data_IF_037881019728
#
_entry.id   IF_037881019728
#
_cell.length_a   1.000
_cell.length_b   1.000
_cell.length_c   1.000
_cell.angle_alpha   90.00
_cell.angle_beta   90.00
_cell.angle_gamma   90.00
#
_symmetry.space_group_name_H-M   'P 1'
#
loop_
_entity.id
_entity.type
_entity.pdbx_description
1 polymer ?
#
# COMPACT_ATOMS: atom_id res chain seq x y z
N UNK A 1 -6.29 -1.38 -6.45
CA UNK A 1 -5.19 -0.87 -5.75
C UNK A 1 -5.33 -0.92 -4.25
N UNK A 2 -4.06 -1.85 -3.84
CA UNK A 2 -3.86 -2.30 -2.49
C UNK A 2 -2.62 -1.24 -2.20
N UNK A 3 -2.72 -0.65 -0.89
CA UNK A 3 -1.14 -0.08 0.02
C UNK A 3 -1.20 -0.78 0.85
N UNK A 4 -0.02 -1.79 0.85
CA UNK A 4 0.41 -1.95 2.39
C UNK A 4 1.11 -1.05 3.20
N UNK A 5 1.00 -0.74 4.55
CA UNK A 5 1.85 0.26 5.30
C UNK A 5 1.28 1.72 4.93
N UNK A 6 0.33 2.18 6.05
CA UNK A 6 -0.62 3.49 5.70
C UNK A 6 0.21 4.80 6.06
N UNK A 7 1.48 4.25 6.97
CA UNK A 7 2.36 5.81 7.04
C UNK A 7 2.42 6.56 6.09
N UNK A 8 3.53 7.82 6.31
CA UNK A 8 4.12 9.09 5.36
C UNK A 8 3.96 8.92 4.01
N UNK A 9 4.66 7.66 3.75
CA UNK A 9 4.86 6.80 2.13
C UNK A 9 3.42 6.38 1.66
N UNK A 10 3.01 5.44 2.41
CA UNK A 10 1.52 4.69 2.12
C UNK A 10 0.93 5.59 1.36
N UNK A 11 0.37 7.26 2.46
CA UNK A 11 -0.72 7.59 2.42
C UNK A 11 0.03 8.59 1.14
N UNK A 12 0.93 9.17 1.36
CA UNK A 12 1.15 10.23 0.25
C UNK A 12 1.00 9.02 -1.66
N UNK A 13 1.40 8.23 -1.63
CA UNK A 13 0.88 7.00 -2.78
C UNK A 13 -0.94 7.23 -2.97
N UNK A 14 -1.40 6.74 -1.73
CA UNK A 14 -2.76 6.66 -1.75
C UNK A 14 -3.45 7.92 -2.07
N UNK A 15 -3.11 8.61 -1.47
CA UNK A 15 -3.63 10.08 -1.98
C UNK A 15 -3.53 10.59 -3.69
N UNK A 16 -2.22 10.63 -4.05
CA UNK A 16 -2.22 10.26 -5.13
C UNK A 16 -2.89 9.37 -6.31
N UNK A 17 -3.18 8.32 -5.82
CA UNK A 17 -3.87 7.56 -6.75
C UNK A 17 -5.09 7.80 -6.71
N UNK A 18 -6.11 8.58 -5.38
CA UNK A 18 -7.23 8.71 -5.28
C UNK A 18 -7.55 9.42 -6.14
N UNK A 19 -6.80 10.79 -5.99
CA UNK A 19 -6.77 12.39 -6.93
C UNK A 19 -7.10 11.42 -8.10
N UNK A 20 -6.31 10.70 -8.71
CA UNK A 20 -6.69 10.55 -10.29
C UNK A 20 -7.72 9.35 -10.60
N UNK A 21 -8.52 8.90 -9.38
CA UNK A 21 -10.15 8.17 -9.94
C UNK A 21 -9.55 6.67 -9.42
N UNK A 22 -8.18 6.59 -8.65
CA UNK A 22 -8.36 4.87 -8.59
C UNK A 22 -8.47 4.71 -7.64
N UNK A 23 -9.56 3.72 -7.27
CA UNK A 23 -10.23 2.51 -6.36
C UNK A 23 -8.54 2.55 -5.22
N UNK A 24 -8.35 2.70 -4.03
CA UNK A 24 -7.38 2.32 -2.98
C UNK A 24 -7.85 1.87 -1.75
N UNK A 25 -7.38 1.12 -1.36
CA UNK A 25 -7.58 0.33 0.40
C UNK A 25 -5.83 0.22 0.63
N UNK A 26 -5.94 0.83 2.15
CA UNK A 26 -5.05 0.95 2.65
C UNK A 26 -4.84 -0.12 3.63
N UNK A 27 -3.82 -1.06 3.71
CA UNK A 27 -3.67 -1.89 4.73
C UNK A 27 -2.84 -1.84 5.30
N UNK A 28 -2.94 -1.81 7.11
CA UNK A 28 -1.85 -1.32 8.04
C UNK A 28 -1.73 -2.83 8.72
N UNK A 29 -0.96 -2.89 8.70
CA UNK A 29 -0.20 -4.33 9.82
C UNK A 29 -0.90 -3.85 11.46
N UNK A 30 -0.97 -4.45 12.19
CA UNK A 30 -1.30 -4.38 13.99
C UNK A 30 -0.12 -3.60 14.53
N UNK A 31 0.84 -4.63 14.18
CA UNK A 31 1.84 -4.39 15.00
C UNK A 31 3.06 -3.47 14.50
N UNK A 32 2.20 -2.15 13.44
CA UNK A 32 3.35 -0.91 13.04
C UNK A 32 3.20 0.01 14.01
N UNK A 33 4.69 0.40 14.12
CA UNK A 33 4.83 1.45 14.99
C UNK A 33 4.48 2.85 14.89
N UNK A 34 3.37 3.03 13.80
CA UNK A 34 3.18 4.42 13.61
C UNK A 34 2.32 5.25 14.67
N UNK A 35 3.15 5.88 15.70
CA UNK A 35 2.90 6.43 16.52
C UNK A 35 1.24 7.77 15.78
N UNK A 36 0.43 7.84 16.76
CA UNK A 36 -0.69 8.78 16.03
C UNK A 36 0.09 10.14 16.14
N UNK A 37 0.28 10.91 14.79
CA UNK A 37 0.90 11.88 14.58
C UNK A 37 0.21 12.90 13.69
N UNK A 38 -1.02 12.72 13.39
CA UNK A 38 -1.86 13.81 12.33
C UNK A 38 -1.07 13.64 11.17
N UNK A 39 -0.47 12.85 10.30
CA UNK A 39 0.08 13.24 9.18
C UNK A 39 -0.30 11.93 8.45
N UNK A 40 -0.86 10.84 8.60
CA UNK A 40 -0.94 9.36 7.93
C UNK A 40 -1.95 9.05 7.96
N UNK A 41 -3.10 8.66 6.73
CA UNK A 41 -4.67 7.98 6.73
C UNK A 41 -4.48 7.18 8.25
N UNK A 42 -3.31 5.99 8.48
CA UNK A 42 -3.09 5.26 9.52
C UNK A 42 -3.83 5.89 10.93
N UNK A 43 -3.85 7.23 10.72
CA UNK A 43 -4.96 8.37 12.34
C UNK A 43 -6.31 7.55 11.80
N UNK A 44 -6.40 7.22 11.04
CA UNK A 44 -8.08 7.09 10.88
C UNK A 44 -8.50 5.49 11.70
N UNK A 45 -7.76 4.66 11.86
CA UNK A 45 -7.35 3.57 12.99
C UNK A 45 -7.84 3.99 13.81
N UNK A 46 -6.96 5.09 14.68
CA UNK A 46 -7.62 5.31 16.03
C UNK A 46 -8.71 6.69 16.44
N UNK A 47 -8.69 7.40 14.96
CA UNK A 47 -10.19 8.31 15.65
C UNK A 47 -10.92 7.85 14.48
N UNK A 48 -11.36 6.50 13.80
CA UNK A 48 -12.60 6.34 12.89
C UNK A 48 -12.14 6.87 11.62
N UNK A 49 -11.79 7.99 11.78
CA UNK A 49 -11.44 9.12 10.08
C UNK A 49 -10.20 9.73 10.28
N UNK A 50 -9.23 10.22 8.87
CA UNK A 50 -8.39 11.12 9.17
C UNK A 50 -8.40 11.86 7.58
N UNK A 51 -8.28 12.99 7.81
CA UNK A 51 -8.09 13.94 6.07
C UNK A 51 -6.73 14.66 6.28
N UNK A 52 -6.06 14.62 4.75
CA UNK A 52 -4.85 14.76 4.57
C UNK A 52 -5.46 15.55 3.20
N UNK A 53 -4.78 17.31 3.19
CA UNK A 53 -4.69 18.05 1.93
C UNK A 53 -6.29 17.82 1.34
N UNK A 54 -7.68 17.61 2.07
CA UNK A 54 -8.76 17.56 1.38
C UNK A 54 -9.83 16.10 1.28
N UNK A 55 -8.06 14.92 1.19
CA UNK A 55 -8.43 13.69 0.66
C UNK A 55 -9.18 12.83 2.04
N UNK A 56 -10.24 12.15 2.42
CA UNK A 56 -10.57 11.67 3.95
C UNK A 56 -9.95 10.15 3.42
N UNK A 57 -9.67 9.34 4.69
CA UNK A 57 -9.74 7.96 5.30
C UNK A 57 -10.45 7.66 5.95
N UNK A 58 -10.93 5.84 5.79
CA UNK A 58 -11.97 5.75 6.94
C UNK A 58 -11.52 4.52 7.12
N UNK A 59 -11.68 4.53 8.67
CA UNK A 59 -11.34 3.23 8.95
C UNK A 59 -12.44 2.18 9.03
N UNK A 60 -12.33 1.03 8.19
CA UNK A 60 -13.61 0.18 7.59
C UNK A 60 -13.24 -1.53 8.28
N UNK A 61 -13.92 -1.90 8.50
CA UNK A 61 -14.03 -3.60 9.46
C UNK A 61 -14.09 -4.42 8.13
N UNK A 62 -15.06 -4.34 7.12
CA UNK A 62 -15.51 -5.83 6.38
C UNK A 62 -15.69 -5.13 4.70
N UNK A 63 -15.26 -6.36 4.01
CA UNK A 63 -15.27 -5.99 2.30
C UNK A 63 -16.67 -5.33 2.46
N UNK A 64 -17.15 -5.44 2.47
CA UNK A 64 -18.65 -4.49 2.03
C UNK A 64 -18.60 -3.43 2.49
N UNK A 65 -18.17 -2.60 3.47
CA UNK A 65 -17.42 -1.08 3.89
C UNK A 65 -16.54 -0.91 3.03
N UNK A 66 -15.66 -1.70 2.69
CA UNK A 66 -14.13 -1.04 1.12
C UNK A 66 -15.55 -1.33 -0.10
N UNK A 67 -16.01 -1.80 -0.54
CA UNK A 67 -16.61 -1.83 -1.55
C UNK A 67 -17.64 -0.54 -1.23
N UNK A 68 -18.79 0.23 -0.40
CA UNK A 68 -19.20 0.90 0.08
C UNK A 68 -18.26 2.09 -0.20
N UNK A 69 -17.09 2.44 0.81
CA UNK A 69 -16.22 3.37 0.16
C UNK A 69 -15.70 3.82 -1.14
N UNK A 70 -15.69 2.78 -1.85
CA UNK A 70 -15.01 2.38 -3.19
C UNK A 70 -16.06 3.37 -4.37
N UNK A 71 -17.61 3.00 -3.89
CA UNK A 71 -18.67 3.20 -4.62
C UNK A 71 -18.88 4.62 -4.40
N UNK A 72 -18.68 4.99 -3.43
CA UNK A 72 -19.34 6.59 -3.14
C UNK A 72 -17.99 7.16 -3.62
N UNK A 73 -16.77 6.93 -3.75
CA UNK A 73 -15.82 7.83 -4.42
C UNK A 73 -15.11 8.88 -3.34
N UNK A 74 -15.68 8.99 -1.89
CA UNK A 74 -15.75 10.30 -1.05
C UNK A 74 -14.53 10.24 0.21
N UNK A 75 -14.21 9.06 0.38
CA UNK A 75 -12.77 8.56 0.89
C UNK A 75 -11.86 6.90 0.67
N UNK A 76 -11.10 7.36 0.98
CA UNK A 76 -10.19 5.70 1.31
C UNK A 76 -10.26 4.80 2.37
N UNK A 77 -10.71 3.36 1.85
CA UNK A 77 -10.60 2.60 3.21
C UNK A 77 -9.35 2.03 4.02
N UNK A 78 -9.84 2.17 5.11
CA UNK A 78 -8.15 1.55 5.66
C UNK A 78 -8.56 0.43 6.42
N UNK A 79 -7.75 -0.65 6.67
CA UNK A 79 -8.21 -1.83 7.00
C UNK A 79 -6.65 -2.34 7.73
N UNK A 80 -7.35 -2.79 8.72
CA UNK A 80 -5.95 -3.99 9.81
C UNK A 80 -5.55 -5.30 9.51
N UNK A 81 -6.45 -5.45 8.47
CA UNK A 81 -6.48 -6.95 7.99
C UNK A 81 -4.89 -7.33 7.51
N UNK A 82 -4.57 -8.66 7.12
CA UNK A 82 -3.30 -9.12 6.94
C UNK A 82 -3.44 -8.89 5.07
N UNK A 83 -2.92 -8.56 4.68
CA UNK A 83 -2.38 -8.59 3.01
C UNK A 83 -2.62 -9.63 2.05
N UNK A 84 -2.63 -10.70 2.51
CA UNK A 84 -3.18 -12.04 2.07
C UNK A 84 -4.57 -12.49 2.39
N UNK A 85 -4.94 -12.03 3.60
CA UNK A 85 -6.65 -12.22 3.55
C UNK A 85 -7.38 -11.14 2.54
N UNK A 86 -7.27 -9.59 2.76
CA UNK A 86 -7.51 -8.95 1.32
C UNK A 86 -7.54 -9.46 0.18
N UNK A 87 -6.15 -10.03 -0.25
CA UNK A 87 -5.69 -10.17 -1.59
C UNK A 87 -6.63 -11.36 -1.76
N UNK A 88 -7.29 -12.57 -0.67
CA UNK A 88 -8.02 -13.71 -1.29
C UNK A 88 -9.52 -13.23 -1.53
N UNK A 89 -9.89 -12.71 -0.96
CA UNK A 89 -11.30 -11.86 -0.80
C UNK A 89 -11.68 -10.54 -1.79
N UNK A 90 -10.68 -10.01 -1.87
CA UNK A 90 -10.66 -9.08 -3.43
C UNK A 90 -9.29 -9.07 -4.16
N UNK A 91 -10.05 -8.71 -5.36
CA UNK A 91 -8.37 -9.45 -6.51
C UNK A 91 -8.09 -7.78 -6.66
N UNK A 92 -6.74 -7.38 -6.62
CA UNK A 92 -5.75 -6.46 -7.03
C UNK A 92 -5.39 -6.32 -8.11
N UNK A 93 -5.29 -4.92 -8.82
CA UNK A 93 -4.67 -5.12 -10.12
C UNK A 93 -3.25 -4.28 -9.75
N UNK A 94 -2.98 -4.42 -8.70
CA UNK A 94 -1.70 -3.54 -8.37
C UNK A 94 -1.64 -3.70 -6.67
N UNK A 95 -0.63 -4.10 -5.85
CA UNK A 95 -0.21 -4.02 -4.44
C UNK A 95 1.09 -2.71 -4.71
N UNK A 96 1.17 -2.22 -3.55
CA UNK A 96 2.47 -1.14 -3.49
C UNK A 96 2.92 -1.80 -1.77
N UNK A 97 3.87 -2.42 -1.57
CA UNK A 97 4.02 -2.23 -0.47
C UNK A 97 5.14 -0.65 -0.05
N UNK A 98 4.24 -0.46 1.04
CA UNK A 98 4.87 1.01 1.19
C UNK A 98 5.49 1.26 2.54
N UNK A 99 5.82 -0.05 3.26
CA UNK A 99 6.23 0.03 5.03
C UNK A 99 7.23 0.17 5.25
N UNK A 100 7.95 1.52 5.46
CA UNK A 100 9.52 1.85 6.29
C UNK A 100 9.58 1.20 7.28
N UNK A 101 10.47 0.05 6.86
CA UNK A 101 11.56 -0.44 8.16
C UNK A 101 13.02 -0.22 7.98
N UNK A 102 13.88 -0.47 9.46
CA UNK A 102 15.26 -0.16 9.45
C UNK A 102 15.73 -1.20 8.66
N UNK A 103 15.04 -2.25 8.71
CA UNK A 103 16.16 -3.74 8.29
C UNK A 103 15.98 -3.79 7.10
N UNK A 104 16.43 -4.41 6.24
CA UNK A 104 16.37 -4.13 4.47
C UNK A 104 16.07 -5.98 4.08
N UNK A 105 15.05 -6.67 4.81
CA UNK A 105 14.64 -7.82 4.62
C UNK A 105 13.04 -7.77 4.20
N UNK A 106 12.73 -7.89 3.32
CA UNK A 106 11.26 -7.75 2.63
C UNK A 106 10.69 -8.90 2.43
N UNK A 107 9.47 -8.92 2.46
CA UNK A 107 9.22 -9.94 2.05
C UNK A 107 8.29 -9.57 0.32
N UNK A 108 8.55 -11.44 -0.34
CA UNK A 108 8.07 -11.60 -1.38
C UNK A 108 6.31 -11.62 -1.56
N UNK A 109 5.99 -10.73 -2.06
CA UNK A 109 4.30 -10.42 -1.98
C UNK A 109 3.79 -10.27 -3.68
N UNK A 110 5.03 -10.26 -4.28
CA UNK A 110 4.86 -11.33 -6.00
C UNK A 110 3.19 -11.89 -5.65
N UNK A 111 2.68 -12.31 -7.03
CA UNK A 111 1.27 -13.12 -7.23
C UNK A 111 0.37 -12.80 -6.21
N UNK A 112 0.78 -11.51 -5.35
CA UNK A 112 -0.86 -11.38 -4.54
C UNK A 112 -1.61 -10.15 -5.11
N UNK A 113 -0.73 -9.97 -6.17
CA UNK A 113 -1.93 -8.77 -6.88
C UNK A 113 -1.56 -8.72 -8.47
N UNK A 114 -2.14 -8.16 -9.53
CA UNK A 114 -1.29 -8.24 -11.00
C UNK A 114 -0.19 -7.71 -11.16
N UNK A 115 0.21 -6.50 -10.19
CA UNK A 115 1.97 -6.27 -10.34
C UNK A 115 1.95 -5.71 -8.68
N UNK A 116 3.03 -5.85 -8.42
CA UNK A 116 3.84 -5.52 -7.12
C UNK A 116 4.88 -4.78 -7.04
N UNK A 117 4.44 -2.77 -6.33
CA UNK A 117 5.59 -2.18 -6.43
C UNK A 117 6.16 -2.06 -5.01
N UNK A 118 7.46 -2.38 -4.72
CA UNK A 118 8.23 -2.09 -3.45
C UNK A 118 8.65 -0.92 -3.12
N UNK A 119 8.20 -0.27 -2.49
CA UNK A 119 8.94 1.34 -1.78
C UNK A 119 9.82 1.08 -0.69
N UNK A 120 11.32 1.70 -0.81
CA UNK A 120 12.36 1.71 0.33
C UNK A 120 13.12 0.81 -0.20
N UNK A 121 13.73 0.50 0.76
CA UNK A 121 15.50 -0.53 1.01
C UNK A 121 14.56 -1.98 1.06
N UNK A 122 16.01 -2.70 0.37
CA UNK A 122 15.63 -3.77 0.76
C UNK A 122 14.64 -4.89 -0.48
N UNK A 123 14.04 -3.91 -1.31
CA UNK A 123 13.33 -4.09 -2.83
C UNK A 123 14.73 -4.58 -3.88
N UNK A 124 14.29 -5.49 -4.49
CA UNK A 124 15.14 -5.63 -6.10
C UNK A 124 14.55 -6.76 -6.66
N UNK A 125 14.01 -5.84 -7.89
CA UNK A 125 12.94 -6.52 -9.12
C UNK A 125 13.26 -7.47 -9.17
N UNK A 126 12.42 -8.65 -9.77
CA UNK A 126 12.55 -9.65 -10.33
C UNK A 126 12.67 -11.00 -8.68
N UNK A 127 13.11 -10.55 -7.81
CA UNK A 127 13.45 -11.13 -6.89
C UNK A 127 11.86 -10.95 -5.42
N UNK A 128 12.06 -9.78 -5.18
CA UNK A 128 10.71 -9.69 -4.71
C UNK A 128 9.88 -8.51 -4.42
N UNK A 129 9.74 -7.82 -5.68
CA UNK A 129 9.26 -7.04 -6.55
C UNK A 129 9.01 -7.23 -8.11
N UNK A 130 7.90 -6.56 -8.80
CA UNK A 130 8.16 -6.18 -10.27
C UNK A 130 9.00 -4.90 -10.31
N UNK A 131 8.60 -4.02 -9.06
CA UNK A 131 9.81 -2.42 -9.70
C UNK A 131 9.49 -1.63 -8.35
N UNK A 132 11.30 -0.92 -8.09
CA UNK A 132 11.10 -0.35 -6.44
C UNK A 132 12.13 0.49 -7.42
N UNK A 133 11.22 1.66 -7.28
CA UNK A 133 11.22 3.20 -7.20
C UNK A 133 11.94 3.69 -6.59
N UNK A 134 13.31 4.33 -7.01
CA UNK A 134 14.63 5.09 -5.99
C UNK A 134 15.23 4.45 -5.29
N UNK A 135 15.20 3.52 -5.07
CA UNK A 135 16.64 2.04 -4.90
C UNK A 135 17.54 2.48 -6.17
N UNK A 136 18.69 3.64 -5.80
CA UNK A 136 19.92 3.14 -6.12
C UNK A 136 20.54 2.36 -6.07
N UNK A 137 20.17 1.36 -6.72
CA UNK A 137 20.93 -0.06 -6.74
C UNK A 137 22.22 0.27 -6.50
N UNK A 138 22.50 -0.46 -5.62
CA UNK A 138 23.86 -1.47 -4.96
C UNK A 138 24.31 -2.60 -5.75
N UNK A 139 24.48 -2.09 -7.36
CA UNK A 139 24.72 -2.99 -8.01
C UNK A 139 24.32 -4.55 -8.09
N UNK A 140 23.54 -5.45 -9.09
CA UNK A 140 23.72 -5.85 -9.79
C UNK A 140 23.76 -5.88 -11.58
N UNK A 141 24.97 -5.70 -12.30
CA UNK A 141 24.95 -5.71 -13.60
C UNK A 141 24.10 -7.51 -13.40
N UNK A 142 22.96 -7.18 -14.20
CA UNK A 142 22.29 -8.37 -14.49
C UNK A 142 21.38 -8.14 -15.61
N UNK A 143 21.85 -8.09 -17.14
CA UNK A 143 20.95 -7.81 -18.36
C UNK A 143 19.26 -8.25 -18.23
N UNK A 144 17.92 -7.62 -18.15
CA UNK A 144 17.24 -8.06 -18.70
C UNK A 144 17.29 -8.19 -20.61
N UNK A 145 17.16 -9.12 -20.39
CA UNK A 145 16.89 -9.82 -22.11
C UNK A 145 15.05 -9.66 -21.50
N UNK A 146 14.72 -8.86 -22.44
CA UNK A 146 13.04 -9.55 -22.99
C UNK A 146 13.11 -10.21 -24.16
N UNK A 147 12.28 -11.21 -24.23
CA UNK A 147 12.24 -12.04 -25.51
C UNK A 147 10.74 -11.26 -26.28
N UNK A 148 10.65 -11.70 -27.17
CA UNK A 148 9.60 -11.20 -28.03
C UNK A 148 8.17 -11.91 -27.67
#
# INVERSE_FOLDING_TARGET
MLVVGGGDVGSAVAHGLFRRGVQVLIAERPKSPHARRGMAFTDALFDGESTLEGVSARHVQSVAEVEACWREGRCIPVVTQDESLLTSAIAFDALVEATMRRDAVRPDLRGMAGFMVGLGPGYTPGVNCDVAPGTQGGRARGAVVRQP
#
